data_IF_526346390192
#
_entry.id   IF_526346390192
#
_cell.length_a   1.000
_cell.length_b   1.000
_cell.length_c   1.000
_cell.angle_alpha   90.00
_cell.angle_beta   90.00
_cell.angle_gamma   90.00
#
_symmetry.space_group_name_H-M   'P 1'
#
loop_
_entity.id
_entity.type
_entity.pdbx_description
1 polymer ?
#
# COMPACT_ATOMS: atom_id res chain seq x y z
N UNK A 1 -18.96 6.83 -15.14
CA UNK A 1 -17.45 7.30 -14.79
C UNK A 1 -16.45 6.67 -14.29
N UNK A 2 -15.35 6.72 -14.31
CA UNK A 2 -14.43 6.14 -14.25
C UNK A 2 -14.08 5.98 -12.31
N UNK A 3 -13.60 4.72 -11.80
CA UNK A 3 -13.41 4.76 -10.54
C UNK A 3 -12.23 4.75 -10.24
N UNK A 4 -11.80 5.98 -9.04
CA UNK A 4 -10.75 6.44 -8.69
C UNK A 4 -9.76 5.39 -7.60
N UNK A 5 -8.87 4.50 -8.12
CA UNK A 5 -7.97 3.07 -8.08
C UNK A 5 -6.79 4.28 -6.97
N UNK A 6 -6.62 3.79 -6.22
CA UNK A 6 -5.42 4.49 -5.19
C UNK A 6 -5.12 2.70 -4.62
N UNK A 7 -3.44 2.73 -5.45
CA UNK A 7 -2.57 1.88 -5.15
C UNK A 7 -1.80 2.34 -4.20
N UNK A 8 -1.08 1.48 -3.13
CA UNK A 8 -0.61 1.85 -1.95
C UNK A 8 0.39 0.78 -1.68
N UNK A 9 1.78 1.52 -2.14
CA UNK A 9 3.09 0.64 -1.47
C UNK A 9 4.01 1.36 -0.50
N UNK A 10 4.67 0.53 0.54
CA UNK A 10 5.34 0.94 1.14
C UNK A 10 7.09 1.27 0.80
N UNK A 11 6.81 1.07 -0.41
CA UNK A 11 8.22 0.43 -1.23
C UNK A 11 8.28 1.91 -2.04
N UNK A 12 9.42 2.63 -2.11
CA UNK A 12 9.05 3.18 -3.35
C UNK A 12 9.50 2.77 -4.23
N UNK A 13 8.21 2.35 -5.54
CA UNK A 13 8.17 2.44 -6.73
C UNK A 13 8.86 2.58 -8.00
N UNK A 14 9.96 3.30 -7.93
CA UNK A 14 11.42 3.84 -8.95
C UNK A 14 12.44 2.84 -8.54
N UNK A 15 12.19 1.89 -7.74
CA UNK A 15 13.35 0.77 -7.50
C UNK A 15 13.05 -0.51 -8.09
N UNK A 16 13.35 -1.30 -8.49
CA UNK A 16 13.51 -2.34 -9.27
C UNK A 16 12.98 -3.69 -7.98
N UNK A 17 12.49 -4.16 -7.92
CA UNK A 17 11.88 -4.99 -7.03
C UNK A 17 10.13 -6.03 -7.60
N UNK A 18 9.49 -7.24 -6.78
CA UNK A 18 8.62 -7.50 -7.20
C UNK A 18 7.45 -6.81 -7.19
N UNK A 19 7.20 -6.25 -5.71
CA UNK A 19 5.72 -5.40 -5.49
C UNK A 19 5.37 -4.48 -6.03
N UNK A 20 7.02 -3.18 -6.17
CA UNK A 20 6.70 -2.30 -7.33
C UNK A 20 6.51 -2.73 -8.38
N UNK A 21 7.31 -3.48 -9.77
CA UNK A 21 6.60 -4.02 -10.46
C UNK A 21 5.12 -4.32 -11.04
N UNK A 22 4.79 -4.69 -10.05
CA UNK A 22 3.29 -5.15 -9.71
C UNK A 22 2.59 -3.96 -9.55
N UNK A 23 3.35 -2.73 -8.72
CA UNK A 23 2.24 -1.79 -9.09
C UNK A 23 1.83 -1.15 -10.01
N UNK A 24 3.79 -0.88 -10.55
CA UNK A 24 3.67 -0.28 -11.90
C UNK A 24 2.40 -1.23 -12.88
N UNK A 25 2.96 -2.25 -13.00
CA UNK A 25 1.91 -3.32 -13.76
C UNK A 25 0.26 -2.63 -13.88
N UNK A 26 0.19 -2.76 -12.92
CA UNK A 26 -1.59 -2.40 -12.87
C UNK A 26 -1.72 -0.93 -13.00
N UNK A 27 -0.91 0.05 -12.57
CA UNK A 27 -1.01 1.61 -12.91
C UNK A 27 -0.99 1.24 -14.56
N UNK A 28 -0.20 0.73 -15.32
CA UNK A 28 0.06 1.12 -16.59
C UNK A 28 -0.99 -0.08 -17.35
N UNK A 29 -1.66 -1.20 -16.91
CA UNK A 29 -2.38 -1.98 -18.23
C UNK A 29 -3.57 -2.12 -17.49
N UNK A 30 -4.29 -1.25 -16.48
CA UNK A 30 -5.74 -1.04 -16.19
C UNK A 30 -6.64 0.09 -16.93
N UNK A 31 -7.92 -0.76 -17.52
CA UNK A 31 -8.44 0.12 -18.68
C UNK A 31 -8.67 1.64 -17.87
N UNK A 32 -7.93 2.71 -19.01
CA UNK A 32 -7.71 3.76 -18.59
C UNK A 32 -9.12 4.63 -18.61
N UNK A 33 -10.48 4.04 -19.46
CA UNK A 33 -11.87 4.10 -19.08
C UNK A 33 -12.34 3.91 -18.27
N UNK A 34 -12.01 3.19 -17.54
CA UNK A 34 -13.01 2.85 -16.21
C UNK A 34 -12.08 2.80 -14.71
N UNK A 35 -10.96 3.01 -14.97
CA UNK A 35 -10.43 3.54 -13.50
C UNK A 35 -9.50 4.34 -13.87
N UNK A 36 -8.92 5.17 -12.79
CA UNK A 36 -8.09 6.27 -12.90
C UNK A 36 -7.39 6.07 -11.70
N UNK A 37 -6.04 5.76 -11.54
CA UNK A 37 -5.16 4.97 -11.47
C UNK A 37 -4.24 6.16 -11.22
N UNK A 38 -3.77 5.93 -9.66
CA UNK A 38 -2.69 6.67 -8.45
C UNK A 38 -1.96 5.88 -7.77
N UNK A 39 -0.89 6.24 -7.27
CA UNK A 39 -0.14 5.71 -6.54
C UNK A 39 0.34 6.31 -5.16
N UNK A 40 0.17 5.85 -3.98
CA UNK A 40 0.77 6.63 -2.62
C UNK A 40 1.94 5.71 -2.75
N UNK A 41 2.85 6.00 -2.50
CA UNK A 41 4.22 5.20 -1.96
C UNK A 41 5.53 6.65 -2.17
N UNK A 42 6.63 6.31 -1.52
CA UNK A 42 7.89 7.09 -1.01
C UNK A 42 8.18 7.31 -2.58
N UNK A 43 9.20 8.87 -2.57
CA UNK A 43 8.86 9.45 -3.97
C UNK A 43 8.31 9.05 -5.13
N UNK A 44 6.83 8.92 -4.69
CA UNK A 44 5.90 8.65 -6.08
C UNK A 44 5.22 10.06 -6.88
N UNK A 45 5.57 10.40 -7.85
CA UNK A 45 4.57 11.29 -8.69
C UNK A 45 3.52 11.82 -8.27
N UNK A 46 2.89 11.07 -8.19
CA UNK A 46 1.17 11.07 -7.57
C UNK A 46 0.87 11.69 -6.62
N UNK A 47 1.10 10.86 -5.04
CA UNK A 47 0.73 11.34 -3.79
C UNK A 47 2.30 10.38 -3.13
N UNK A 48 3.87 11.81 -2.52
CA UNK A 48 4.69 11.15 -2.44
C UNK A 48 4.53 11.00 -0.92
N UNK A 49 3.95 10.04 0.01
CA UNK A 49 3.99 9.51 1.22
C UNK A 49 5.41 10.20 2.44
N UNK A 50 6.70 10.73 1.69
CA UNK A 50 7.98 10.99 2.20
C UNK A 50 9.02 10.06 2.41
N UNK A 51 9.61 10.38 3.15
CA UNK A 51 11.34 9.79 2.59
C UNK A 51 11.33 8.28 3.31
N UNK A 52 11.88 7.78 2.14
CA UNK A 52 12.43 5.91 2.59
C UNK A 52 13.51 5.59 3.06
N UNK A 53 13.58 4.84 4.08
CA UNK A 53 14.70 4.50 4.90
C UNK A 53 15.42 3.02 4.44
N UNK A 54 15.91 2.42 3.69
CA UNK A 54 17.07 0.73 3.45
C UNK A 54 17.08 0.38 4.67
N UNK A 55 15.83 -0.86 5.01
CA UNK A 55 15.77 -1.36 5.85
C UNK A 55 15.72 -2.95 5.29
N UNK A 56 17.04 -3.54 5.37
CA UNK A 56 17.06 -4.97 5.13
C UNK A 56 16.28 -5.70 6.16
N UNK A 57 15.38 -6.19 5.26
CA UNK A 57 14.18 -7.14 5.61
C UNK A 57 13.75 -8.64 4.93
N UNK A 58 14.08 -9.57 5.80
CA UNK A 58 13.77 -10.87 4.39
C UNK A 58 14.55 -11.33 3.40
N UNK A 59 15.94 -10.99 3.04
CA UNK A 59 16.96 -10.69 2.46
C UNK A 59 16.38 -9.47 1.20
N UNK A 60 15.26 -8.57 1.06
CA UNK A 60 15.19 -7.00 0.37
C UNK A 60 15.74 -6.05 1.44
N UNK A 61 16.26 -5.37 0.61
CA UNK A 61 17.20 -4.20 1.24
C UNK A 61 16.34 -3.11 -0.15
N UNK A 62 15.26 -3.12 0.40
CA UNK A 62 14.25 -1.91 -0.29
C UNK A 62 13.83 -0.91 0.57
N UNK A 63 13.93 0.64 0.02
CA UNK A 63 13.68 1.69 0.61
C UNK A 63 12.01 1.59 1.33
N UNK A 64 11.91 1.63 2.12
CA UNK A 64 10.55 1.90 3.17
C UNK A 64 10.33 3.43 3.96
N UNK A 65 8.67 3.59 3.83
CA UNK A 65 8.63 4.57 4.25
C UNK A 65 7.98 4.43 5.85
N UNK A 66 8.81 4.66 6.97
CA UNK A 66 8.37 4.13 8.09
C UNK A 66 7.47 5.40 8.96
N UNK A 67 7.37 6.85 8.16
CA UNK A 67 6.42 7.68 8.81
C UNK A 67 5.63 8.59 7.80
N UNK A 68 4.70 8.01 7.39
CA UNK A 68 4.26 8.55 6.03
C UNK A 68 3.20 10.28 6.58
N UNK A 69 3.51 11.16 5.48
CA UNK A 69 3.08 11.97 5.77
C UNK A 69 1.14 12.11 5.62
N UNK A 70 0.92 12.42 6.76
CA UNK A 70 -0.37 12.53 7.09
C UNK A 70 -1.58 13.12 6.60
N UNK A 71 -0.60 14.23 5.80
CA UNK A 71 -1.84 15.58 5.09
C UNK A 71 -1.60 14.54 3.70
N UNK A 72 -0.86 14.01 3.06
CA UNK A 72 -0.73 13.53 1.76
C UNK A 72 -1.53 12.24 2.30
N UNK A 73 -1.46 11.51 3.13
CA UNK A 73 -2.42 10.09 3.02
C UNK A 73 -4.02 10.72 3.24
N UNK A 74 -4.40 11.77 3.96
CA UNK A 74 -5.47 11.93 4.29
C UNK A 74 -5.64 12.46 2.59
N UNK A 75 -5.22 13.03 2.09
CA UNK A 75 -5.89 13.64 0.50
C UNK A 75 -5.49 12.09 -0.28
N UNK A 76 -5.17 11.69 -0.60
CA UNK A 76 -5.15 10.40 -1.43
C UNK A 76 -6.45 8.98 -0.70
N UNK A 77 -6.32 9.41 0.48
CA UNK A 77 -7.84 8.66 1.18
C UNK A 77 -8.76 9.40 0.56
N UNK A 78 -8.78 10.22 0.81
CA UNK A 78 -10.13 11.24 0.27
C UNK A 78 -10.59 11.32 -1.58
N UNK A 79 -9.25 11.26 -2.52
CA UNK A 79 -9.59 11.35 -3.61
C UNK A 79 -10.36 9.96 -3.66
N UNK A 80 -9.69 8.43 -3.08
CA UNK A 80 -10.05 7.59 -3.56
C UNK A 80 -11.42 6.78 -3.31
N UNK A 81 -11.93 6.14 -4.29
CA UNK A 81 -12.99 4.96 -4.10
C UNK A 81 -13.09 3.95 -3.77
N UNK A 82 -11.70 3.13 -4.52
CA UNK A 82 -10.90 1.88 -3.43
C UNK A 82 -9.46 2.11 -3.68
N UNK A 83 -9.28 1.57 -2.21
CA UNK A 83 -7.74 1.43 -2.25
C UNK A 83 -7.30 0.24 -2.14
N UNK A 84 -5.95 -0.29 -2.96
CA UNK A 84 -5.24 -1.69 -3.00
C UNK A 84 -4.10 -1.10 -2.59
N UNK A 85 -3.48 -1.98 -1.23
CA UNK A 85 -2.89 -2.00 -0.60
C UNK A 85 -1.70 -3.36 -1.10
N UNK A 86 -0.54 -2.97 -1.34
CA UNK A 86 0.45 -3.90 -1.77
C UNK A 86 1.58 -3.96 0.23
N UNK A 87 1.78 -5.23 0.30
CA UNK A 87 2.34 -5.66 1.75
C UNK A 87 1.83 -5.00 3.01
N UNK A 88 0.31 -5.43 3.00
CA UNK A 88 -0.08 -4.70 3.99
C UNK A 88 0.20 -5.15 5.61
N UNK A 89 1.32 -5.72 5.81
CA UNK A 89 2.24 -6.28 6.91
C UNK A 89 3.67 -5.79 7.04
N UNK A 90 3.73 -4.43 6.25
CA UNK A 90 5.04 -3.01 6.43
C UNK A 90 3.91 -2.53 8.18
N UNK A 91 4.49 -2.44 9.00
CA UNK A 91 4.18 -1.89 10.48
C UNK A 91 4.01 -0.50 10.24
N UNK A 92 3.85 0.10 10.97
CA UNK A 92 4.19 1.38 10.84
C UNK A 92 3.04 2.52 9.91
N UNK A 93 3.29 2.04 8.41
CA UNK A 93 2.33 2.73 7.51
C UNK A 93 0.99 2.52 7.17
N UNK A 94 0.74 0.52 7.35
CA UNK A 94 -0.41 0.18 7.18
C UNK A 94 -1.49 0.90 8.36
N UNK A 95 -0.99 0.37 9.50
CA UNK A 95 -1.62 0.68 10.72
C UNK A 95 -2.70 1.80 11.18
N UNK A 96 -1.30 2.99 10.07
CA UNK A 96 -1.85 4.62 10.11
C UNK A 96 -3.13 5.02 9.29
N UNK A 97 -3.33 3.93 8.36
CA UNK A 97 -4.15 3.89 7.33
C UNK A 97 -5.64 3.78 7.34
N UNK A 98 -6.70 4.68 7.81
CA UNK A 98 -8.04 4.50 8.71
C UNK A 98 -8.53 4.97 7.41
N UNK A 99 -9.68 4.48 6.90
CA UNK A 99 -10.36 4.90 5.77
C UNK A 99 -12.27 4.00 6.05
N UNK A 100 -12.69 4.21 5.55
CA UNK A 100 -14.58 3.75 5.53
C UNK A 100 -14.42 3.07 3.80
N UNK A 101 -13.43 3.33 3.06
CA UNK A 101 -13.24 3.31 1.87
C UNK A 101 -13.30 1.53 1.88
N UNK A 102 -13.72 0.84 0.09
CA UNK A 102 -13.46 -0.67 -0.01
C UNK A 102 -11.84 -0.89 0.05
N UNK A 103 -11.50 -1.43 0.83
CA UNK A 103 -10.08 -1.85 0.80
C UNK A 103 -9.39 -3.46 0.11
N UNK A 104 -8.67 -3.50 -0.73
CA UNK A 104 -8.14 -4.63 -1.61
C UNK A 104 -7.13 -4.69 -0.55
N UNK A 105 -6.20 -6.11 -0.21
CA UNK A 105 -4.61 -5.96 0.18
C UNK A 105 -4.29 -7.41 -0.89
N UNK A 106 -3.01 -7.20 -1.09
CA UNK A 106 -2.17 -7.90 -1.74
C UNK A 106 -0.84 -8.42 -0.95
N UNK A 107 -0.65 -9.14 -0.37
CA UNK A 107 0.85 -10.18 0.04
C UNK A 107 1.63 -10.67 -0.93
N UNK A 108 2.95 -9.86 -1.11
CA UNK A 108 3.76 -10.76 -1.79
C UNK A 108 4.94 -11.77 -1.24
N UNK A 109 5.30 -11.64 -0.43
CA UNK A 109 6.03 -12.11 0.36
C UNK A 109 5.65 -13.55 1.35
N UNK A 110 6.39 -14.61 1.34
CA UNK A 110 6.15 -15.94 1.53
C UNK A 110 6.53 -15.20 3.55
N UNK A 111 4.90 -15.63 4.33
CA UNK A 111 4.95 -15.59 5.16
C UNK A 111 4.87 -17.31 6.15
N UNK A 112 5.24 -17.09 7.41
CA UNK A 112 5.29 -18.80 7.88
C UNK A 112 3.87 -18.27 8.42
N UNK A 113 2.73 -19.04 8.30
CA UNK A 113 1.28 -19.30 9.05
C UNK A 113 1.46 -18.50 10.09
N UNK A 114 2.02 -18.72 11.06
CA UNK A 114 2.35 -18.53 12.23
C UNK A 114 1.94 -16.54 12.04
N UNK A 115 3.38 -16.00 11.34
CA UNK A 115 3.38 -14.70 11.71
C UNK A 115 2.29 -13.65 10.64
N UNK A 116 1.77 -14.43 9.86
CA UNK A 116 0.40 -14.10 9.36
C UNK A 116 -0.62 -13.83 9.92
N UNK A 117 -1.10 -15.38 10.66
CA UNK A 117 -2.03 -14.85 11.76
C UNK A 117 -1.97 -14.30 12.77
N UNK A 118 -1.01 -13.80 13.57
CA UNK A 118 0.01 -13.42 14.39
C UNK A 118 -0.52 -11.28 14.02
N UNK A 119 0.46 -11.31 12.77
CA UNK A 119 -0.56 -9.70 12.05
C UNK A 119 -1.42 -9.73 11.61
N UNK A 120 -2.62 -10.67 10.93
CA UNK A 120 -4.08 -10.62 11.09
C UNK A 120 -4.77 -10.27 12.10
N UNK A 121 -4.81 -10.69 13.14
CA UNK A 121 -5.24 -10.91 14.47
C UNK A 121 -4.63 -9.17 14.92
N UNK A 122 -3.65 -9.09 15.05
CA UNK A 122 -2.81 -6.93 15.49
C UNK A 122 -3.63 -6.69 14.25
N UNK A 123 -3.83 -6.54 13.33
CA UNK A 123 -4.20 -5.75 12.19
C UNK A 123 -6.09 -5.72 12.57
N UNK A 124 -7.07 -6.95 12.95
CA UNK A 124 -8.37 -6.73 12.98
C UNK A 124 -8.40 -6.03 14.67
N UNK A 125 -7.50 -6.66 15.47
CA UNK A 125 -7.63 -5.54 16.96
C UNK A 125 -7.70 -4.21 16.38
N UNK A 126 -6.75 -3.81 16.21
CA UNK A 126 -6.25 -2.20 16.11
C UNK A 126 -6.88 -1.30 14.91
N UNK A 127 -7.60 -1.65 13.95
CA UNK A 127 -8.55 -1.39 12.87
C UNK A 127 -10.05 -1.56 13.20
N UNK A 128 -10.58 -2.72 13.92
CA UNK A 128 -11.94 -2.93 13.74
C UNK A 128 -12.63 -2.84 12.12
N UNK A 129 -11.70 -3.02 11.32
CA UNK A 129 -12.52 -3.72 9.83
C UNK A 129 -12.57 -4.84 9.34
N UNK A 130 -13.28 -5.44 8.35
CA UNK A 130 -13.25 -6.33 7.28
C UNK A 130 -12.85 -6.24 6.51
N UNK A 131 -12.35 -7.39 6.67
CA UNK A 131 -11.38 -7.57 5.04
C UNK A 131 -11.98 -8.40 4.39
N UNK A 132 -11.60 -7.77 3.01
CA UNK A 132 -12.09 -9.14 1.86
C UNK A 132 -10.68 -9.38 1.56
N UNK A 133 -10.19 -10.78 1.57
CA UNK A 133 -9.24 -11.51 0.94
C UNK A 133 -9.37 -11.98 -0.52
#
# INVERSE_FOLDING_TARGET
MSTNLLLVSPYNVNFYGGVQNQVNLFKNNLDSSKFNVRILAPDSFDYDIGKSFRIPFNGSNNPISLLPNKQILNEAIAWADIIHIHEPFIPLFFWRLKSSKKIIVTHHAKISKFVYFGLKFLYLTLNNKNFYS
#
